data_IF_394932563299
#
_entry.id   IF_394932563299
#
_cell.length_a   1.000
_cell.length_b   1.000
_cell.length_c   1.000
_cell.angle_alpha   90.00
_cell.angle_beta   90.00
_cell.angle_gamma   90.00
#
_symmetry.space_group_name_H-M   'P 1'
#
loop_
_entity.id
_entity.type
_entity.pdbx_description
1 polymer ?
#
# COMPACT_ATOMS: atom_id res chain seq x y z
N UNK A 1 25.28 -19.91 -16.02
CA UNK A 1 25.52 -18.66 -15.18
C UNK A 1 24.53 -18.44 -14.25
N UNK A 2 24.65 -18.39 -13.19
CA UNK A 2 23.47 -18.23 -12.07
C UNK A 2 23.56 -16.86 -12.58
N UNK A 3 22.07 -16.46 -12.49
CA UNK A 3 21.80 -15.40 -12.14
C UNK A 3 21.63 -14.93 -11.13
N UNK A 4 22.48 -14.10 -10.00
CA UNK A 4 22.21 -14.04 -8.76
C UNK A 4 21.24 -13.18 -8.44
N UNK A 5 20.09 -13.64 -8.50
CA UNK A 5 18.94 -12.63 -7.97
C UNK A 5 19.26 -11.51 -6.64
N UNK A 6 19.08 -10.51 -6.98
CA UNK A 6 19.55 -9.53 -6.29
C UNK A 6 18.42 -9.77 -4.53
N UNK A 7 19.70 -10.15 -3.94
CA UNK A 7 18.91 -10.48 -2.36
C UNK A 7 17.74 -8.95 -1.65
N UNK A 8 16.79 -8.71 -1.96
CA UNK A 8 16.29 -7.33 -1.49
C UNK A 8 15.87 -7.20 -0.35
N UNK A 9 15.95 -8.47 0.51
CA UNK A 9 15.75 -8.36 1.91
C UNK A 9 17.04 -7.95 2.28
N UNK A 10 18.17 -7.64 1.94
CA UNK A 10 19.52 -7.24 2.59
C UNK A 10 19.60 -5.77 2.34
N UNK A 11 18.53 -5.35 1.53
CA UNK A 11 18.79 -3.62 1.01
C UNK A 11 17.61 -2.74 2.10
N UNK A 12 17.04 -3.98 3.18
CA UNK A 12 16.16 -3.06 4.59
C UNK A 12 17.35 -2.58 5.77
N UNK A 13 17.98 -3.44 5.44
CA UNK A 13 19.29 -3.23 6.73
C UNK A 13 19.97 -1.94 6.26
N UNK A 14 19.57 -1.28 5.09
CA UNK A 14 20.39 0.22 4.59
C UNK A 14 19.46 1.46 4.78
N UNK A 15 19.77 2.55 5.80
CA UNK A 15 19.29 3.36 6.01
C UNK A 15 18.95 4.31 4.44
N UNK A 16 19.96 4.20 3.83
CA UNK A 16 19.52 4.97 2.31
C UNK A 16 18.47 4.69 1.74
N UNK A 17 17.70 3.54 2.14
CA UNK A 17 16.93 2.79 0.50
C UNK A 17 15.44 2.37 1.44
N UNK A 18 15.84 1.79 3.25
CA UNK A 18 14.74 1.73 3.82
C UNK A 18 14.19 3.05 4.60
N UNK A 19 12.95 2.97 5.03
CA UNK A 19 12.54 3.68 6.10
C UNK A 19 11.15 3.41 6.51
N UNK A 20 10.78 4.12 7.53
CA UNK A 20 9.85 3.51 8.67
C UNK A 20 8.84 4.88 8.33
N UNK A 21 7.78 4.07 7.54
CA UNK A 21 6.71 4.70 6.74
C UNK A 21 5.05 3.92 7.81
N UNK A 22 4.27 5.20 7.46
CA UNK A 22 3.53 4.78 8.34
C UNK A 22 1.93 4.31 7.58
N UNK A 23 1.15 3.38 8.03
CA UNK A 23 0.08 2.67 7.23
C UNK A 23 -1.08 2.73 8.30
N UNK A 24 -2.08 3.03 7.65
CA UNK A 24 -3.70 3.44 7.83
C UNK A 24 -4.09 2.07 7.63
N UNK A 25 -4.17 0.91 8.87
CA UNK A 25 -4.96 0.11 8.27
C UNK A 25 -6.35 -0.17 8.02
N UNK A 26 -6.73 -0.88 7.96
CA UNK A 26 -8.90 -0.57 7.85
C UNK A 26 -8.76 -2.23 8.49
N UNK A 27 -9.67 -2.39 10.06
CA UNK A 27 -10.08 -3.55 10.24
C UNK A 27 -11.87 -3.51 10.52
N UNK A 28 -12.38 -4.10 10.04
CA UNK A 28 -13.91 -4.31 10.05
C UNK A 28 -14.56 -5.81 10.71
N UNK A 29 -15.21 -5.64 11.31
CA UNK A 29 -16.04 -7.01 12.16
C UNK A 29 -17.71 -6.37 11.73
N UNK A 30 -18.12 -7.92 11.84
CA UNK A 30 -19.64 -7.64 12.15
C UNK A 30 -19.99 -7.96 13.48
N UNK A 31 -20.56 -7.09 13.95
CA UNK A 31 -21.17 -7.32 15.19
C UNK A 31 -22.51 -7.95 15.09
N UNK A 32 -22.81 -8.65 16.52
CA UNK A 32 -23.73 -9.80 16.85
C UNK A 32 -25.24 -9.18 16.57
N UNK A 33 -25.11 -8.09 16.15
CA UNK A 33 -26.49 -7.33 15.84
C UNK A 33 -26.43 -7.33 14.40
N UNK A 34 -25.67 -7.79 13.83
CA UNK A 34 -25.64 -7.49 12.37
C UNK A 34 -25.01 -5.72 11.66
N UNK A 35 -25.00 -5.32 12.61
CA UNK A 35 -24.11 -3.78 12.44
C UNK A 35 -21.96 -4.00 11.64
N UNK A 36 -21.99 -3.34 10.78
CA UNK A 36 -20.52 -3.39 10.72
C UNK A 36 -19.62 -2.29 11.42
N UNK A 37 -18.85 -2.55 12.08
CA UNK A 37 -17.94 -1.69 12.41
C UNK A 37 -16.88 -1.78 11.94
N UNK A 38 -16.69 -0.31 11.85
CA UNK A 38 -14.70 -0.39 11.12
C UNK A 38 -14.12 0.57 11.80
N UNK A 39 -12.84 0.19 12.25
CA UNK A 39 -12.24 0.69 13.00
C UNK A 39 -10.98 1.09 11.89
N UNK A 40 -9.87 1.76 11.91
CA UNK A 40 -8.57 2.49 11.76
C UNK A 40 -7.99 2.64 12.56
N UNK A 41 -6.67 1.78 12.62
CA UNK A 41 -5.34 1.82 13.64
C UNK A 41 -4.18 2.72 12.52
N UNK A 42 -3.37 3.10 13.29
CA UNK A 42 -2.08 3.91 12.51
C UNK A 42 -0.91 2.74 12.40
N UNK A 43 -0.50 1.82 11.92
CA UNK A 43 0.52 1.52 12.54
C UNK A 43 2.21 1.91 11.65
N UNK A 44 3.58 0.81 11.99
CA UNK A 44 4.89 1.54 11.66
C UNK A 44 5.67 0.66 10.66
N UNK A 45 5.39 0.44 9.67
CA UNK A 45 6.21 -0.55 8.64
C UNK A 45 7.89 -0.11 7.98
N UNK A 46 8.45 -1.07 7.88
CA UNK A 46 9.74 -0.55 7.21
C UNK A 46 9.71 -0.74 5.95
N UNK A 47 9.44 -0.16 5.24
CA UNK A 47 9.54 0.00 3.56
C UNK A 47 10.17 0.69 1.99
N UNK A 48 10.40 0.18 1.31
CA UNK A 48 11.55 0.61 0.79
C UNK A 48 10.28 1.28 -0.51
N UNK A 49 10.07 2.42 -1.14
CA UNK A 49 9.37 3.05 -1.94
C UNK A 49 10.14 3.99 -3.02
N UNK A 50 9.57 3.47 -4.01
CA UNK A 50 10.50 4.05 -5.44
C UNK A 50 9.80 4.17 -6.56
N UNK A 51 9.59 4.70 -7.32
CA UNK A 51 8.75 5.01 -9.00
C UNK A 51 7.95 3.70 -9.54
N UNK A 52 7.30 3.71 -9.62
CA UNK A 52 6.52 2.46 -10.93
C UNK A 52 7.41 2.35 -12.00
N UNK A 53 7.78 1.39 -12.87
CA UNK A 53 8.28 1.16 -13.61
C UNK A 53 7.14 1.00 -15.02
N UNK A 54 7.17 1.23 -16.46
CA UNK A 54 6.00 0.82 -16.87
C UNK A 54 5.60 -0.30 -17.10
N UNK A 55 6.23 -1.52 -16.86
CA UNK A 55 5.39 -3.04 -16.41
C UNK A 55 4.93 -3.06 -15.39
N UNK A 56 4.79 -2.19 -14.66
CA UNK A 56 4.31 -2.23 -13.30
C UNK A 56 2.72 -1.95 -13.14
N UNK A 57 2.73 -0.65 -14.60
CA UNK A 57 1.60 0.23 -14.36
C UNK A 57 0.95 -0.61 -15.24
N UNK A 58 1.46 -1.84 -15.90
CA UNK A 58 0.13 -2.77 -16.70
C UNK A 58 -0.53 -3.59 -15.39
N UNK A 59 -0.26 -3.68 -14.27
CA UNK A 59 -0.74 -4.47 -13.51
C UNK A 59 -1.60 -3.86 -12.41
N UNK A 60 -2.08 -2.69 -13.01
CA UNK A 60 -2.75 -1.55 -12.26
C UNK A 60 -4.06 -1.85 -12.80
N UNK A 61 -5.72 -1.72 -12.55
CA UNK A 61 -6.75 -1.76 -13.34
C UNK A 61 -6.63 -0.49 -13.92
N UNK A 62 -7.24 -0.88 -14.96
CA UNK A 62 -7.31 0.69 -16.37
C UNK A 62 -7.81 1.41 -16.09
N UNK A 63 -8.84 1.75 -15.11
CA UNK A 63 -9.02 3.11 -14.40
C UNK A 63 -7.83 3.96 -13.64
N UNK A 64 -7.18 2.82 -12.93
CA UNK A 64 -5.78 3.55 -11.85
C UNK A 64 -4.38 3.30 -12.35
N UNK A 65 -4.69 3.02 -13.83
CA UNK A 65 -3.19 3.33 -14.57
C UNK A 65 -2.93 5.13 -14.69
N UNK A 66 -3.16 5.66 -14.50
CA UNK A 66 -3.15 7.57 -15.36
C UNK A 66 -3.05 7.97 -13.37
N UNK A 67 -3.33 7.36 -12.89
CA UNK A 67 -3.00 8.32 -11.46
C UNK A 67 -1.72 7.75 -11.13
N UNK A 68 -0.93 8.84 -10.39
CA UNK A 68 0.67 8.92 -9.99
C UNK A 68 0.67 7.26 -8.87
N UNK A 69 1.72 6.72 -9.12
CA UNK A 69 1.55 5.09 -8.83
C UNK A 69 2.93 5.21 -8.39
N UNK A 70 3.23 4.61 -7.18
CA UNK A 70 4.25 4.20 -6.40
C UNK A 70 4.64 2.72 -5.99
N UNK A 71 5.88 2.15 -6.23
CA UNK A 71 6.03 0.62 -5.64
C UNK A 71 6.65 0.57 -4.32
N UNK A 72 6.53 -0.32 -3.76
CA UNK A 72 6.65 -0.40 -2.32
C UNK A 72 7.01 -1.97 -1.74
N UNK A 73 8.47 -2.04 -1.58
CA UNK A 73 8.33 -3.22 -0.88
C UNK A 73 8.60 -3.02 0.78
N UNK A 74 7.93 -3.91 1.53
CA UNK A 74 7.81 -3.99 3.38
C UNK A 74 8.49 -5.42 3.51
N UNK A 75 9.13 -5.08 4.43
CA UNK A 75 9.42 -6.40 5.49
C UNK A 75 8.06 -6.80 6.43
N UNK A 76 7.17 -5.48 6.60
CA UNK A 76 6.33 -6.21 7.15
C UNK A 76 5.11 -6.57 6.35
N UNK A 77 4.28 -7.63 6.74
CA UNK A 77 2.92 -7.93 6.10
C UNK A 77 1.82 -6.05 5.54
N UNK A 78 1.89 -6.08 4.43
CA UNK A 78 0.94 -5.14 4.13
C UNK A 78 -0.37 -5.88 2.95
N UNK A 79 -1.22 -5.16 3.00
CA UNK A 79 -2.69 -5.66 2.42
C UNK A 79 -3.37 -4.94 1.25
N UNK A 80 -4.00 -5.17 0.44
CA UNK A 80 -4.77 -4.62 -0.33
C UNK A 80 -5.73 -3.61 0.07
N UNK A 81 -6.24 -2.17 0.21
CA UNK A 81 -6.86 -1.22 0.69
C UNK A 81 -6.27 -0.14 2.26
N UNK A 82 -4.94 -1.09 2.16
CA UNK A 82 -4.52 0.09 3.44
C UNK A 82 -4.32 0.99 2.57
N UNK A 83 -3.92 2.14 3.46
CA UNK A 83 -3.13 3.44 3.17
C UNK A 83 -1.79 3.59 3.78
N UNK A 84 -1.16 3.68 2.88
CA UNK A 84 0.73 4.50 3.37
C UNK A 84 0.71 5.89 3.33
N UNK A 85 1.38 6.68 4.44
CA UNK A 85 1.43 7.77 4.63
C UNK A 85 3.04 8.20 3.91
N UNK A 86 3.24 8.83 2.73
CA UNK A 86 4.49 8.92 2.10
C UNK A 86 4.68 10.44 1.91
N UNK A 87 5.77 11.40 2.25
CA UNK A 87 5.88 12.77 1.76
C UNK A 87 4.62 13.76 1.70
N UNK A 88 4.23 13.19 2.83
CA UNK A 88 2.50 14.22 3.27
C UNK A 88 1.56 13.63 1.80
N UNK A 89 1.68 13.02 1.38
CA UNK A 89 0.72 12.08 0.88
C UNK A 89 0.19 11.01 1.09
N UNK A 90 -1.19 10.43 0.75
CA UNK A 90 -1.65 9.09 0.94
C UNK A 90 -1.33 8.46 -0.37
N UNK A 91 -1.48 6.88 -0.25
CA UNK A 91 -1.04 5.98 -1.20
C UNK A 91 -1.80 4.86 -0.64
N UNK A 92 -2.82 4.64 -1.29
CA UNK A 92 -3.53 3.53 -1.34
C UNK A 92 -3.28 2.16 -1.71
N UNK A 93 -2.72 1.23 -0.91
CA UNK A 93 -1.99 -0.19 -2.28
C UNK A 93 -3.67 -0.84 -2.53
N UNK A 94 -2.81 -0.63 -4.39
CA UNK A 94 -4.52 -1.30 -4.78
C UNK A 94 -3.66 -2.74 -5.52
N UNK A 95 -2.55 -3.24 -5.80
CA UNK A 95 -1.74 -4.70 -5.79
C UNK A 95 -1.08 -5.19 -5.16
N UNK A 96 -0.78 -6.07 -4.64
CA UNK A 96 -0.14 -6.48 -3.60
C UNK A 96 0.40 -8.40 -4.24
N UNK A 97 1.78 -8.24 -4.45
CA UNK A 97 1.87 -9.76 -4.80
C UNK A 97 2.71 -9.91 -3.56
N UNK A 98 2.64 -11.13 -3.00
CA UNK A 98 3.32 -12.14 -2.04
C UNK A 98 4.79 -12.85 -2.23
N UNK A 99 6.04 -12.11 -2.13
CA UNK A 99 7.25 -12.53 -1.81
C UNK A 99 7.70 -12.85 -0.44
N UNK A 100 6.64 -13.32 0.10
CA UNK A 100 7.31 -13.62 1.69
C UNK A 100 8.42 -14.61 1.89
N UNK A 101 8.56 -15.76 0.80
CA UNK A 101 9.56 -16.60 0.52
C UNK A 101 11.09 -16.20 0.51
N UNK A 102 10.91 -14.73 -0.06
CA UNK A 102 12.26 -13.71 -0.44
C UNK A 102 12.38 -12.76 0.99
N UNK A 103 11.85 -13.02 1.59
CA UNK A 103 11.65 -11.69 2.95
C UNK A 103 10.89 -10.71 2.90
N UNK A 104 10.13 -10.29 1.84
CA UNK A 104 9.56 -9.10 1.53
C UNK A 104 8.18 -9.25 1.03
N UNK A 105 7.26 -8.29 1.29
CA UNK A 105 5.26 -7.98 0.52
C UNK A 105 6.33 -6.78 -0.57
N UNK A 106 5.73 -7.32 -1.94
CA UNK A 106 5.66 -6.42 -2.93
C UNK A 106 4.28 -5.84 -3.02
N UNK A 107 4.29 -4.33 -2.93
CA UNK A 107 2.65 -3.53 -3.04
C UNK A 107 2.85 -2.84 -4.70
N UNK A 108 1.59 -1.93 -5.23
CA UNK A 108 1.72 -0.88 -6.10
C UNK A 108 0.75 0.06 -5.14
N UNK A 109 1.26 1.39 -4.79
CA UNK A 109 0.00 2.07 -4.45
C UNK A 109 0.18 3.56 -5.39
N UNK A 110 -1.51 3.40 -5.14
CA UNK A 110 -2.00 4.55 -6.15
C UNK A 110 -2.15 5.90 -5.11
N UNK A 111 -2.20 7.48 -5.94
CA UNK A 111 -2.35 7.89 -4.99
C UNK A 111 -3.91 8.35 -4.63
N UNK A 112 -3.79 8.36 -3.47
CA UNK A 112 -5.38 9.01 -3.21
C UNK A 112 -5.61 10.28 -2.32
N UNK A 113 -6.12 11.41 -3.11
CA UNK A 113 -6.69 12.44 -3.02
C UNK A 113 -7.75 12.33 -2.24
N UNK A 114 -8.10 11.52 -1.38
CA UNK A 114 -9.01 12.27 0.07
C UNK A 114 -10.36 11.85 -0.67
N UNK A 115 -11.04 11.93 -1.79
CA UNK A 115 -12.76 12.16 -1.88
C UNK A 115 -13.33 11.24 -1.92
N UNK A 116 -13.04 10.17 -1.16
CA UNK A 116 -13.86 8.96 -0.60
C UNK A 116 -13.26 8.50 0.47
N UNK A 117 -14.14 9.21 1.48
CA UNK A 117 -13.97 8.58 3.15
C UNK A 117 -15.46 8.00 2.96
N UNK A 118 -15.48 6.86 3.03
CA UNK A 118 -16.65 5.90 3.30
C UNK A 118 -18.07 6.06 3.78
N UNK A 119 -17.89 7.97 4.86
CA UNK A 119 -18.35 8.64 5.26
C UNK A 119 -18.55 9.81 5.21
N UNK A 120 -17.81 10.34 3.82
CA UNK A 120 -18.55 11.40 3.07
C UNK A 120 -19.52 11.61 3.02
N UNK A 121 -20.25 12.32 3.13
CA UNK A 121 -21.48 13.06 2.72
C UNK A 121 -22.00 12.40 1.00
N UNK A 122 -22.65 11.62 0.75
CA UNK A 122 -23.12 11.90 -0.42
C UNK A 122 -23.91 12.94 -0.73
N UNK A 123 -23.50 13.35 -2.25
CA UNK A 123 -24.11 14.20 -2.67
C UNK A 123 -25.48 14.70 -2.31
N UNK A 124 -25.69 15.99 -0.95
CA UNK A 124 -27.01 16.61 -0.90
C UNK A 124 -27.75 16.96 -1.92
N UNK A 125 -28.54 16.05 -3.06
CA UNK A 125 -29.63 17.15 -3.50
C UNK A 125 -30.26 18.14 -2.68
N UNK A 126 -29.88 19.88 -2.68
CA UNK A 126 -30.71 20.41 -2.18
C UNK A 126 -31.79 20.84 -3.92
#
# INVERSE_FOLDING_TARGET
MRCAMLKISALFGNPRFAQRVQVLRCHGQYLADGTWQQEYFLDTVLAIIHPVTPDDVQLLPEGERHHPSKKIMSQDQIDVGDVLLYQDTRWRITQLSNWSEYGYYHGIAVRHDGTAQPAAAAFGLT
#
